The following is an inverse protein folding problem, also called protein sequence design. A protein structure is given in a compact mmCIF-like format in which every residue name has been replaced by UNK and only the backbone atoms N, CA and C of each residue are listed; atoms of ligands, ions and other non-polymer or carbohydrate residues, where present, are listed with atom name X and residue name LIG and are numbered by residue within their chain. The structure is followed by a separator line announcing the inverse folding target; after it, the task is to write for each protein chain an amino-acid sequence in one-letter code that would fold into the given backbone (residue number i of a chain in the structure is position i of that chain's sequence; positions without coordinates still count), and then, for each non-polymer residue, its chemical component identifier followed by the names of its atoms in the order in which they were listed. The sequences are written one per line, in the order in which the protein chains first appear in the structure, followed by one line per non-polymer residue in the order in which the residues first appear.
data_IF_312672786847
#
_entry.id   IF_312672786847
#
_cell.length_a   1.000
_cell.length_b   1.000
_cell.length_c   1.000
_cell.angle_alpha   90.00
_cell.angle_beta   90.00
_cell.angle_gamma   90.00
#
_symmetry.space_group_name_H-M   'P 1'
#
loop_
_entity.id
_entity.type
_entity.pdbx_description
1 polymer ?
#
# COMPACT_ATOMS: atom_id res chain seq x y z
N UNK A 1 -12.67 -47.68 32.56
CA UNK A 1 -13.58 -47.13 32.59
C UNK A 1 -13.50 -45.48 33.06
N UNK A 2 -13.00 -44.44 32.81
CA UNK A 2 -13.33 -43.29 33.17
C UNK A 2 -13.70 -41.90 32.98
N UNK A 3 -14.61 -41.49 33.09
CA UNK A 3 -15.44 -40.60 32.54
C UNK A 3 -14.51 -39.52 32.06
N UNK A 4 -15.39 -38.88 30.69
CA UNK A 4 -15.01 -37.77 29.67
C UNK A 4 -15.27 -36.28 30.34
N UNK A 5 -14.81 -35.61 30.41
CA UNK A 5 -14.68 -33.95 30.39
C UNK A 5 -14.81 -33.48 29.25
N UNK A 6 -15.95 -32.97 28.18
CA UNK A 6 -16.15 -31.97 27.39
C UNK A 6 -15.63 -30.25 27.95
N UNK A 7 -14.69 -30.07 27.73
CA UNK A 7 -14.88 -28.17 27.93
C UNK A 7 -14.59 -27.70 27.03
N UNK A 8 -15.65 -27.49 26.02
CA UNK A 8 -15.73 -26.43 24.94
C UNK A 8 -15.96 -24.96 25.30
N UNK A 9 -14.39 -24.08 25.57
CA UNK A 9 -14.60 -22.68 24.98
C UNK A 9 -13.34 -22.18 24.12
N UNK A 10 -14.43 -21.40 23.30
CA UNK A 10 -13.83 -20.34 23.14
C UNK A 10 -12.10 -20.08 22.72
N UNK A 11 -11.55 -20.36 21.23
CA UNK A 11 -11.34 -18.78 20.72
C UNK A 11 -11.18 -18.79 19.66
N UNK A 12 -12.76 -18.41 19.47
CA UNK A 12 -13.57 -17.66 18.19
C UNK A 12 -12.76 -16.09 18.09
N UNK A 13 -12.61 -15.76 16.49
CA UNK A 13 -12.19 -14.76 16.34
C UNK A 13 -10.98 -13.95 16.50
N UNK A 14 -10.08 -14.70 15.35
CA UNK A 14 -9.26 -13.64 14.59
C UNK A 14 -9.61 -13.33 13.04
N UNK A 15 -11.19 -12.87 13.42
CA UNK A 15 -11.49 -12.41 11.82
C UNK A 15 -10.90 -11.20 11.74
N UNK A 16 -10.05 -11.00 11.02
CA UNK A 16 -9.93 -9.70 9.88
C UNK A 16 -10.22 -8.28 10.73
N UNK A 17 -8.57 -7.96 11.26
CA UNK A 17 -8.15 -6.65 11.24
C UNK A 17 -8.13 -6.18 9.62
N UNK A 18 -8.77 -5.37 9.40
CA UNK A 18 -8.43 -4.64 8.52
C UNK A 18 -7.42 -4.16 7.91
N UNK A 19 -6.76 -4.86 7.21
CA UNK A 19 -5.38 -4.55 7.32
C UNK A 19 -4.98 -3.64 5.81
N UNK A 20 -5.51 -2.15 6.13
CA UNK A 20 -4.65 -1.29 5.22
C UNK A 20 -3.72 -0.80 5.86
N UNK A 21 -2.35 -1.86 5.81
CA UNK A 21 -1.05 -0.79 6.71
C UNK A 21 -1.00 0.27 5.66
N UNK A 22 -0.95 1.77 6.95
CA UNK A 22 -0.72 2.65 6.36
C UNK A 22 0.87 3.10 5.84
N UNK A 23 1.01 3.41 4.78
CA UNK A 23 1.88 3.55 4.14
C UNK A 23 2.89 4.10 5.39
N UNK A 24 4.53 3.97 4.74
CA UNK A 24 5.34 4.55 5.69
C UNK A 24 6.05 5.67 5.20
N UNK A 25 6.74 6.65 5.91
CA UNK A 25 7.07 7.97 5.38
C UNK A 25 7.94 8.14 3.89
N UNK A 26 8.53 6.83 4.18
CA UNK A 26 9.70 7.06 3.19
C UNK A 26 8.89 6.12 1.95
N UNK A 27 7.94 5.44 1.68
CA UNK A 27 7.16 4.94 0.48
C UNK A 27 6.29 5.97 0.37
N UNK A 28 5.69 6.73 1.43
CA UNK A 28 4.85 8.22 1.17
C UNK A 28 5.88 9.32 0.47
N UNK A 29 6.80 9.49 0.73
CA UNK A 29 8.39 10.54 -0.05
C UNK A 29 8.39 9.90 -1.47
N UNK A 30 8.72 8.46 -1.53
CA UNK A 30 9.17 7.96 -2.68
C UNK A 30 8.19 8.09 -3.84
N UNK A 31 6.62 7.42 -3.47
CA UNK A 31 5.23 7.59 -4.45
C UNK A 31 5.66 9.44 -5.05
N UNK A 32 5.78 10.59 -4.19
CA UNK A 32 5.66 11.43 -3.94
C UNK A 32 7.24 11.98 -5.34
N UNK A 33 7.77 11.48 -4.85
CA UNK A 33 8.91 11.77 -5.94
C UNK A 33 8.80 11.12 -7.66
N UNK A 34 7.97 9.82 -7.64
CA UNK A 34 7.54 8.99 -8.48
C UNK A 34 6.22 9.74 -9.30
N UNK A 35 5.54 10.16 -8.66
CA UNK A 35 4.51 11.59 -9.11
C UNK A 35 4.98 12.49 -9.67
N UNK A 36 5.95 13.09 -9.05
CA UNK A 36 6.51 14.68 -9.35
C UNK A 36 7.29 14.55 -11.00
N UNK A 37 8.35 13.45 -10.71
CA UNK A 37 9.07 13.41 -12.11
C UNK A 37 8.45 12.76 -13.04
N UNK A 38 7.21 12.12 -13.29
CA UNK A 38 6.32 11.40 -14.02
C UNK A 38 4.96 12.78 -14.38
N UNK A 39 5.08 13.67 -13.32
CA UNK A 39 3.76 14.62 -13.47
C UNK A 39 3.72 15.74 -13.44
N UNK A 40 5.53 16.27 -13.69
CA UNK A 40 5.70 17.59 -13.96
C UNK A 40 6.24 18.04 -15.27
N UNK A 41 7.32 17.01 -15.86
CA UNK A 41 7.76 17.36 -16.83
C UNK A 41 8.07 16.22 -18.00
N UNK A 42 7.72 15.13 -17.83
CA UNK A 42 8.58 14.11 -19.13
C UNK A 42 6.98 13.30 -19.08
N UNK A 43 6.34 13.50 -20.55
CA UNK A 43 5.25 12.67 -20.73
C UNK A 43 6.26 11.07 -21.41
N UNK A 44 6.92 10.23 -20.73
CA UNK A 44 7.20 8.86 -20.86
C UNK A 44 6.50 8.07 -21.80
N UNK A 45 6.93 8.39 -22.74
CA UNK A 45 5.80 7.03 -23.32
C UNK A 45 6.40 5.85 -23.26
N UNK A 46 5.79 4.57 -22.49
CA UNK A 46 5.89 3.12 -22.36
C UNK A 46 5.17 2.89 -23.82
N UNK A 47 5.66 3.04 -25.11
CA UNK A 47 4.53 2.50 -26.25
C UNK A 47 5.15 0.73 -25.95
N UNK A 48 6.65 0.42 -25.44
CA UNK A 48 6.70 -0.91 -25.90
C UNK A 48 5.84 -1.70 -24.83
N UNK A 49 5.37 -0.97 -23.76
CA UNK A 49 5.01 -1.89 -22.57
C UNK A 49 2.95 -1.73 -22.54
N UNK A 50 2.70 -0.59 -23.57
CA UNK A 50 0.92 -0.55 -24.04
C UNK A 50 0.74 -2.34 -24.05
N UNK A 51 -0.32 -2.63 -23.69
CA UNK A 51 -0.78 -3.45 -24.38
C UNK A 51 -0.05 -4.90 -23.25
N UNK A 52 0.66 -4.83 -22.59
CA UNK A 52 1.19 -6.02 -21.88
C UNK A 52 0.38 -6.17 -20.62
N UNK A 53 -0.74 -6.11 -20.71
CA UNK A 53 -1.81 -5.85 -19.44
C UNK A 53 -1.21 -5.38 -18.15
N UNK A 54 -0.99 -6.38 -16.96
CA UNK A 54 -0.59 -5.86 -15.49
C UNK A 54 1.16 -6.04 -15.90
N UNK A 55 1.82 -4.74 -15.59
CA UNK A 55 3.19 -5.04 -15.50
C UNK A 55 3.79 -4.59 -13.87
N UNK A 56 4.94 -4.57 -13.70
CA UNK A 56 5.79 -4.09 -13.02
C UNK A 56 5.73 -2.59 -12.33
N UNK A 57 5.68 -2.04 -13.77
CA UNK A 57 5.13 -0.56 -13.64
C UNK A 57 4.12 -0.24 -13.44
N UNK A 58 2.59 -0.55 -14.11
CA UNK A 58 1.42 -0.34 -13.62
C UNK A 58 1.18 -0.80 -12.18
N UNK A 59 1.75 -1.96 -11.96
CA UNK A 59 1.50 -1.96 -10.14
C UNK A 59 2.30 -1.12 -9.46
N UNK A 60 3.67 -0.52 -9.46
CA UNK A 60 4.35 0.38 -9.11
C UNK A 60 3.45 1.72 -9.14
N UNK A 61 2.69 2.29 -10.19
CA UNK A 61 2.00 3.17 -9.93
C UNK A 61 0.77 2.96 -9.79
N UNK A 62 -0.17 2.02 -9.64
CA UNK A 62 -1.33 1.75 -8.89
C UNK A 62 -1.12 1.85 -7.50
N UNK A 63 0.16 1.01 -7.01
CA UNK A 63 0.19 1.01 -5.56
C UNK A 63 0.91 2.89 -5.21
N UNK A 64 0.98 3.48 -5.70
CA UNK A 64 1.43 4.70 -5.45
C UNK A 64 0.49 5.89 -5.42
N UNK A 65 -0.32 5.53 -6.17
CA UNK A 65 -2.09 6.00 -6.27
C UNK A 65 -2.78 5.86 -4.92
N UNK A 66 -2.71 4.68 -4.32
CA UNK A 66 -3.23 3.42 -3.33
C UNK A 66 -2.43 4.41 -1.94
N UNK A 67 -1.32 4.42 -2.27
CA UNK A 67 -0.58 4.88 -1.09
C UNK A 67 -0.83 6.62 -1.11
N UNK A 68 -0.84 7.23 -1.80
CA UNK A 68 -0.90 8.67 -1.86
C UNK A 68 -2.83 9.17 -1.43
N UNK A 69 -3.38 8.24 -1.83
CA UNK A 69 -4.76 8.63 -1.46
C UNK A 69 -5.23 8.35 -0.17
N UNK A 70 -3.76 7.81 0.92
CA UNK A 70 -4.56 7.32 2.43
C UNK A 70 -3.29 8.86 3.05
N UNK A 71 -4.29 9.31 4.15
CA UNK A 71 -3.49 10.21 4.87
C UNK A 71 -1.99 10.29 5.16
N UNK A 72 -1.44 10.93 4.96
CA UNK A 72 -0.11 11.52 5.36
C UNK A 72 0.55 11.00 6.56
N UNK A 73 1.37 9.90 6.72
CA UNK A 73 2.11 9.18 7.77
C UNK A 73 2.90 10.69 8.64
N UNK A 74 2.61 9.65 10.04
CA UNK A 74 3.42 10.73 10.94
C UNK A 74 4.77 10.57 10.46
N UNK A 75 5.18 11.76 10.85
CA UNK A 75 7.05 11.79 10.12
C UNK A 75 7.07 12.53 9.06
N UNK A 76 6.38 12.32 8.29
CA UNK A 76 6.66 13.08 6.80
C UNK A 76 6.10 14.93 6.81
N UNK A 77 6.39 15.51 8.52
CA UNK A 77 6.57 16.72 8.20
C UNK A 77 7.74 17.33 7.11
N UNK A 78 6.57 18.08 5.94
CA UNK A 78 7.10 19.75 5.04
C UNK A 78 8.05 20.12 5.95
N UNK A 79 8.86 20.08 6.20
CA UNK A 79 10.07 20.74 6.54
C UNK A 79 9.88 21.67 5.28
N UNK A 80 9.14 23.05 5.61
CA UNK A 80 9.54 24.44 5.35
C UNK A 80 11.00 24.85 5.01
N UNK A 81 11.63 24.63 3.91
CA UNK A 81 12.52 25.59 3.59
C UNK A 81 11.91 26.50 2.05
#
# INVERSE_FOLDING_TARGET
MKLGIIAAAGSMLLLGACATTQATPAQYASCQEMERDMGVANRHDHGEMKGQGRNAMNLSHDRCRQILSQPAPAGTSSENN
#
